data_IF_087174518469
#
_entry.id   IF_087174518469
#
_cell.length_a   1.000
_cell.length_b   1.000
_cell.length_c   1.000
_cell.angle_alpha   90.00
_cell.angle_beta   90.00
_cell.angle_gamma   90.00
#
_symmetry.space_group_name_H-M   'P 1'
#
loop_
_entity.id
_entity.type
_entity.pdbx_description
1 polymer ?
#
# COMPACT_ATOMS: atom_id res chain seq x y z
N UNK A 1 7.26 -8.39 8.82
CA UNK A 1 6.90 -7.29 8.33
C UNK A 1 7.77 -6.26 8.84
N UNK A 2 7.74 -5.78 10.50
CA UNK A 2 8.31 -4.77 11.14
C UNK A 2 10.27 -4.87 10.45
N UNK A 3 10.59 -5.86 10.24
CA UNK A 3 12.15 -6.05 10.03
C UNK A 3 12.60 -5.76 8.48
N UNK A 4 11.06 -6.19 8.15
CA UNK A 4 11.08 -5.88 6.37
C UNK A 4 10.82 -4.39 6.12
N UNK A 5 10.37 -3.49 6.74
CA UNK A 5 9.77 -2.57 6.82
C UNK A 5 11.00 -1.43 6.95
N UNK A 6 11.87 -2.10 8.06
CA UNK A 6 12.89 -1.36 8.65
C UNK A 6 14.32 -1.59 7.62
N UNK A 7 14.68 -2.69 7.54
CA UNK A 7 15.16 -2.66 5.52
C UNK A 7 15.39 -2.06 4.64
N UNK A 8 13.68 -1.87 4.72
CA UNK A 8 13.88 -1.11 3.15
C UNK A 8 13.90 0.36 3.39
N UNK A 9 13.37 0.36 4.58
CA UNK A 9 13.79 2.43 4.74
C UNK A 9 15.21 2.51 5.22
N UNK A 10 16.20 1.16 5.70
CA UNK A 10 18.12 2.06 5.42
C UNK A 10 18.42 1.58 3.80
N UNK A 11 17.57 0.80 3.27
CA UNK A 11 17.70 0.71 1.82
C UNK A 11 17.50 2.35 1.05
N UNK A 12 16.44 2.84 1.42
CA UNK A 12 16.20 3.66 1.06
C UNK A 12 16.73 5.43 1.58
N UNK A 13 17.52 4.96 2.74
CA UNK A 13 17.88 6.27 2.33
C UNK A 13 19.41 6.23 2.02
N UNK A 14 20.20 4.97 2.18
CA UNK A 14 21.47 4.49 1.56
C UNK A 14 21.13 5.23 0.04
N UNK A 15 20.00 4.42 -1.08
CA UNK A 15 20.10 4.90 -2.45
C UNK A 15 19.75 6.34 -2.46
N UNK A 16 18.94 6.82 -1.56
CA UNK A 16 19.10 8.50 -1.99
C UNK A 16 19.84 9.47 -1.71
N UNK A 17 21.42 8.77 -0.21
CA UNK A 17 22.27 9.59 -0.05
C UNK A 17 23.58 9.06 -1.09
N UNK A 18 23.18 8.02 -1.91
CA UNK A 18 24.56 7.57 -3.05
C UNK A 18 23.83 8.62 -4.10
N UNK A 19 22.73 8.69 -4.27
CA UNK A 19 22.43 8.90 -6.16
C UNK A 19 22.07 10.72 -5.97
N UNK A 20 22.13 11.36 -4.43
CA UNK A 20 21.67 12.68 -4.67
C UNK A 20 20.37 12.82 -4.81
N UNK A 21 19.38 11.87 -4.94
CA UNK A 21 18.18 12.34 -5.61
C UNK A 21 17.32 12.27 -4.79
N UNK A 22 17.50 12.84 -3.04
CA UNK A 22 16.59 13.94 -2.48
C UNK A 22 17.09 15.17 -2.50
N UNK A 23 17.91 15.91 -3.45
CA UNK A 23 17.75 17.71 -4.05
C UNK A 23 17.10 17.48 -5.22
N UNK A 24 15.60 18.26 -4.72
CA UNK A 24 14.77 18.41 -5.76
C UNK A 24 15.64 19.32 -6.78
N UNK A 25 15.48 18.87 -8.48
CA UNK A 25 16.78 19.83 -9.53
C UNK A 25 15.63 20.71 -9.72
N UNK A 26 14.62 21.18 -9.11
CA UNK A 26 13.74 22.52 -9.56
C UNK A 26 14.01 23.61 -8.25
N UNK A 27 13.91 23.16 -7.25
CA UNK A 27 13.99 24.13 -6.02
C UNK A 27 15.59 23.54 -5.22
N UNK A 28 16.34 22.92 -5.83
CA UNK A 28 17.37 22.54 -5.09
C UNK A 28 17.50 22.42 -3.84
N UNK A 29 16.25 22.25 -3.03
CA UNK A 29 15.79 21.88 -1.31
C UNK A 29 15.82 20.43 -1.75
N UNK A 30 16.40 20.11 -0.23
CA UNK A 30 16.38 18.99 0.08
C UNK A 30 14.81 18.13 0.64
N UNK A 31 14.06 17.30 -0.35
CA UNK A 31 13.09 16.82 0.42
C UNK A 31 13.46 15.60 1.04
N UNK A 32 13.19 16.22 2.55
CA UNK A 32 13.26 14.62 3.28
C UNK A 32 12.06 13.47 3.61
N UNK A 33 11.03 13.94 2.95
CA UNK A 33 10.10 12.69 2.77
C UNK A 33 10.40 11.39 1.73
N UNK A 34 11.42 11.45 0.72
CA UNK A 34 11.89 10.61 -0.17
C UNK A 34 12.85 9.72 1.19
N UNK A 35 13.13 9.92 1.85
CA UNK A 35 13.87 9.03 3.00
C UNK A 35 13.23 8.29 3.85
N UNK A 36 12.10 8.51 3.72
CA UNK A 36 10.65 7.91 4.30
C UNK A 36 10.55 6.76 3.28
N UNK A 37 10.59 6.92 2.03
CA UNK A 37 10.57 6.10 0.95
C UNK A 37 9.41 6.28 0.20
N UNK A 38 9.46 6.50 -0.98
CA UNK A 38 8.38 6.51 -1.95
C UNK A 38 8.32 4.92 -2.08
N UNK A 39 9.25 3.59 -1.85
CA UNK A 39 9.33 2.34 -2.01
C UNK A 39 9.24 1.59 -0.93
N UNK A 40 8.32 1.87 -0.06
CA UNK A 40 8.48 0.94 1.34
C UNK A 40 6.89 0.44 1.43
N UNK A 41 6.33 -0.21 0.64
CA UNK A 41 5.20 -0.84 0.66
C UNK A 41 5.02 -2.11 2.16
N UNK A 42 6.15 -2.20 2.65
CA UNK A 42 6.31 -3.27 3.82
C UNK A 42 5.79 -2.33 5.39
N UNK A 43 6.02 -1.18 4.98
CA UNK A 43 5.78 0.09 5.87
C UNK A 43 4.09 -0.02 5.64
N UNK A 44 3.37 0.57 4.79
CA UNK A 44 1.93 0.10 4.56
C UNK A 44 1.83 -0.63 4.86
N UNK A 45 1.96 -1.87 4.79
CA UNK A 45 1.48 -3.45 5.21
C UNK A 45 1.38 -3.60 6.80
N UNK A 46 3.02 -3.04 7.43
CA UNK A 46 2.91 -3.09 8.58
C UNK A 46 1.42 -2.37 9.81
N UNK A 47 1.61 -1.11 8.92
CA UNK A 47 0.58 -0.11 9.41
C UNK A 47 -1.07 -0.76 9.27
N UNK A 48 -1.63 -1.08 8.57
CA UNK A 48 -2.60 -1.69 8.17
C UNK A 48 -2.68 -2.77 9.07
N UNK A 49 -1.63 -3.99 9.27
CA UNK A 49 -1.91 -5.22 9.95
C UNK A 49 -2.30 -4.14 11.83
N UNK A 50 -1.55 -3.49 11.94
CA UNK A 50 -1.52 -2.34 13.72
C UNK A 50 -2.99 -1.65 13.16
N UNK A 51 -3.37 -1.42 12.71
CA UNK A 51 -5.01 -1.15 12.55
C UNK A 51 -5.91 -2.11 13.03
N UNK A 52 -5.75 -3.05 11.53
CA UNK A 52 -6.31 -4.47 11.58
C UNK A 52 -6.98 -5.09 13.51
N UNK A 53 -5.43 -4.78 14.06
CA UNK A 53 -5.05 -5.09 15.34
C UNK A 53 -5.89 -4.52 16.13
N UNK A 54 -5.77 -3.14 15.73
CA UNK A 54 -6.58 -2.34 16.91
C UNK A 54 -7.93 -2.85 17.04
N UNK A 55 -8.69 -2.58 15.58
CA UNK A 55 -9.36 -3.24 15.65
C UNK A 55 -10.49 -4.48 15.74
N UNK A 56 -9.78 -5.56 15.98
CA UNK A 56 -9.77 -7.01 16.51
C UNK A 56 -10.17 -6.58 17.86
N UNK A 57 -9.28 -5.65 18.61
CA UNK A 57 -8.69 -5.20 20.32
C UNK A 57 -9.90 -4.42 20.52
N UNK A 58 -10.61 -3.83 19.88
CA UNK A 58 -11.64 -2.92 20.24
C UNK A 58 -12.94 -3.80 20.58
N UNK A 59 -13.17 -4.72 20.03
CA UNK A 59 -14.24 -5.89 20.08
C UNK A 59 -14.60 -6.48 21.72
N UNK A 60 -13.44 -6.07 22.13
CA UNK A 60 -13.19 -6.73 23.22
C UNK A 60 -12.47 -6.14 24.84
N UNK A 61 -12.63 -4.63 24.30
CA UNK A 61 -11.88 -3.83 25.56
C UNK A 61 -13.37 -3.22 25.92
N UNK A 62 -12.83 -2.51 27.78
CA UNK A 62 -13.88 -1.76 28.06
C UNK A 62 -13.64 -0.10 27.38
N UNK A 63 -14.52 0.50 27.91
CA UNK A 63 -14.98 1.79 27.16
C UNK A 63 -13.88 2.90 27.58
N UNK A 64 -13.23 2.81 28.48
CA UNK A 64 -11.79 3.19 29.01
C UNK A 64 -10.73 2.96 27.48
N UNK A 65 -10.39 2.19 27.22
CA UNK A 65 -9.24 1.37 26.30
C UNK A 65 -10.22 1.50 25.12
N UNK A 66 -11.36 1.57 24.57
CA UNK A 66 -11.65 2.20 23.37
C UNK A 66 -11.09 3.10 23.05
N UNK A 67 -11.83 4.47 23.64
CA UNK A 67 -11.16 5.82 23.97
C UNK A 67 -9.76 5.78 23.02
N UNK A 68 -9.16 4.71 23.99
CA UNK A 68 -7.54 4.74 24.08
C UNK A 68 -6.96 3.98 22.52
N UNK A 69 -7.84 3.39 22.04
CA UNK A 69 -7.39 2.70 21.05
C UNK A 69 -8.26 3.20 19.45
N UNK A 70 -9.43 3.93 19.93
CA UNK A 70 -9.78 5.09 18.65
C UNK A 70 -8.29 6.10 18.52
N UNK A 71 -8.16 6.75 19.87
CA UNK A 71 -6.72 7.54 19.04
C UNK A 71 -5.42 6.81 18.67
N UNK A 72 -5.58 5.53 19.03
CA UNK A 72 -4.47 4.74 18.13
C UNK A 72 -4.90 4.79 17.00
N UNK A 73 -6.02 4.27 16.44
CA UNK A 73 -6.42 4.07 15.15
C UNK A 73 -6.44 5.58 14.10
N UNK A 74 -6.62 6.99 14.84
CA UNK A 74 -6.36 7.69 14.51
C UNK A 74 -4.75 8.42 13.93
N UNK A 75 -4.32 8.13 14.95
CA UNK A 75 -2.16 8.13 14.62
C UNK A 75 -2.07 7.16 13.30
N UNK A 76 -2.58 6.09 13.15
CA UNK A 76 -2.12 4.94 12.22
C UNK A 76 -2.76 5.09 10.93
N UNK A 77 -3.97 5.79 11.07
CA UNK A 77 -4.77 6.28 9.74
C UNK A 77 -3.77 7.61 8.99
N UNK A 78 -3.69 8.52 9.98
CA UNK A 78 -2.21 9.64 9.49
C UNK A 78 -0.92 9.15 9.19
N UNK A 79 -0.85 8.33 9.60
CA UNK A 79 1.03 7.44 9.17
C UNK A 79 0.64 6.44 8.29
N UNK A 80 -0.32 6.23 7.85
CA UNK A 80 -0.93 5.20 6.99
C UNK A 80 -0.97 6.19 5.62
N UNK A 81 -1.56 6.87 5.26
CA UNK A 81 -1.57 8.32 4.63
C UNK A 81 -0.53 9.40 4.06
N UNK A 82 0.30 9.73 4.82
CA UNK A 82 2.25 9.45 4.68
C UNK A 82 2.74 7.86 4.21
N UNK A 83 2.25 7.01 4.33
CA UNK A 83 2.95 6.11 3.41
C UNK A 83 2.68 5.68 1.66
N UNK A 84 3.90 4.54 1.17
CA UNK A 84 3.18 4.74 -0.12
C UNK A 84 2.31 4.17 -0.85
N UNK A 85 1.23 2.64 0.08
CA UNK A 85 0.05 2.82 -0.29
C UNK A 85 -1.16 3.85 -0.14
N UNK A 86 -0.69 4.58 0.34
CA UNK A 86 -1.76 5.92 1.26
C UNK A 86 -3.06 5.08 1.57
N UNK A 87 -4.07 6.33 1.41
CA UNK A 87 -5.29 5.93 1.96
C UNK A 87 -5.82 5.23 1.39
N UNK A 88 -5.67 4.70 0.18
CA UNK A 88 -6.98 3.97 -0.56
C UNK A 88 -6.30 2.28 -0.33
N UNK A 89 -5.08 2.31 0.25
CA UNK A 89 -5.44 0.42 1.18
C UNK A 89 -5.96 0.62 2.37
N UNK A 90 -6.89 1.76 2.99
CA UNK A 90 -7.38 1.38 4.35
C UNK A 90 -8.95 0.50 3.74
N UNK A 91 -9.38 1.56 2.69
CA UNK A 91 -11.27 0.96 2.49
C UNK A 91 -10.38 -0.64 1.94
N UNK A 92 -9.79 -1.07 1.53
CA UNK A 92 -9.48 -2.38 0.96
C UNK A 92 -9.15 -3.06 2.22
N UNK A 93 -8.54 -2.69 3.28
CA UNK A 93 -8.14 -3.40 4.41
C UNK A 93 -9.47 -3.79 5.36
N UNK A 94 -10.21 -2.30 5.46
CA UNK A 94 -11.41 -2.73 6.08
C UNK A 94 -12.63 -3.80 5.40
N UNK A 95 -13.00 -3.73 4.06
CA UNK A 95 -13.30 -4.87 3.10
C UNK A 95 -13.01 -6.24 3.64
N UNK A 96 -11.48 -6.28 3.43
CA UNK A 96 -10.84 -7.65 4.15
C UNK A 96 -10.82 -8.26 5.91
N UNK A 97 -11.04 -7.08 6.38
CA UNK A 97 -11.10 -7.16 7.67
C UNK A 97 -12.57 -7.29 8.37
N UNK A 98 -13.56 -6.84 7.84
CA UNK A 98 -15.39 -6.99 7.88
C UNK A 98 -15.60 -8.47 6.88
N UNK A 99 -15.16 -8.76 5.67
CA UNK A 99 -15.64 -9.54 5.08
C UNK A 99 -14.40 -11.46 5.05
N UNK A 100 -13.82 -10.98 6.28
CA UNK A 100 -12.75 -12.07 6.46
C UNK A 100 -13.49 -13.89 6.87
N UNK A 101 -14.58 -13.87 6.83
CA UNK A 101 -15.27 -15.18 7.47
C UNK A 101 -15.74 -15.67 6.18
N UNK A 102 -15.86 -17.05 6.82
CA UNK A 102 -16.28 -18.21 5.59
C UNK A 102 -17.41 -17.91 4.75
N UNK A 103 -18.15 -18.29 3.54
CA UNK A 103 -19.06 -17.45 3.10
C UNK A 103 -19.67 -16.03 2.88
N UNK A 104 -18.55 -14.80 3.01
CA UNK A 104 -18.48 -13.93 2.80
C UNK A 104 -18.36 -13.40 1.87
N UNK A 105 -17.22 -14.24 0.91
CA UNK A 105 -16.43 -14.09 -0.29
C UNK A 105 -16.85 -13.06 -1.35
N UNK A 106 -17.92 -13.45 -1.84
CA UNK A 106 -19.15 -12.92 -2.61
C UNK A 106 -19.29 -11.33 -2.04
N UNK A 107 -19.28 -11.22 -1.10
CA UNK A 107 -20.01 -9.60 -0.28
C UNK A 107 -18.27 -9.30 -0.75
N UNK A 108 -17.23 -9.79 0.07
CA UNK A 108 -15.97 -9.01 -0.19
C UNK A 108 -15.60 -8.65 -1.84
N UNK A 109 -15.73 -9.77 -2.74
CA UNK A 109 -15.27 -9.13 -4.21
C UNK A 109 -16.32 -8.20 -4.57
N UNK A 110 -17.77 -8.21 -4.17
CA UNK A 110 -18.72 -7.29 -4.46
C UNK A 110 -18.05 -5.56 -3.87
N UNK A 111 -17.85 -6.06 -2.86
CA UNK A 111 -17.46 -4.33 -1.91
C UNK A 111 -16.05 -4.09 -2.76
N UNK A 112 -15.16 -4.75 -3.02
CA UNK A 112 -13.98 -4.61 -3.73
C UNK A 112 -14.24 -3.94 -5.08
N UNK A 113 -15.15 -4.50 -5.88
CA UNK A 113 -15.58 -4.01 -7.42
C UNK A 113 -16.15 -2.72 -6.73
N UNK A 114 -17.09 -2.44 -6.18
CA UNK A 114 -17.44 -1.24 -6.17
C UNK A 114 -16.63 -0.28 -5.98
N UNK A 115 -16.06 -0.72 -4.87
CA UNK A 115 -14.84 0.28 -4.53
C UNK A 115 -13.69 0.73 -5.42
N UNK A 116 -13.40 0.15 -6.05
CA UNK A 116 -12.66 0.35 -7.43
C UNK A 116 -13.29 1.14 -8.38
N UNK A 117 -14.53 0.84 -8.87
CA UNK A 117 -15.22 1.48 -9.76
C UNK A 117 -15.25 3.22 -9.13
N UNK A 118 -15.52 2.92 -8.21
CA UNK A 118 -15.86 4.69 -7.55
C UNK A 118 -14.42 5.10 -7.70
N UNK A 119 -13.30 4.53 -7.56
CA UNK A 119 -12.04 4.86 -7.92
C UNK A 119 -11.92 5.45 -9.23
N UNK A 120 -12.33 4.54 -9.99
CA UNK A 120 -12.27 4.91 -10.96
C UNK A 120 -12.73 6.08 -11.82
N UNK A 121 -14.26 6.18 -11.12
CA UNK A 121 -14.83 7.44 -11.40
C UNK A 121 -14.52 9.00 -11.40
N UNK A 122 -13.95 8.77 -9.86
CA UNK A 122 -13.08 10.10 -9.16
C UNK A 122 -11.85 10.01 -10.34
N UNK A 123 -11.30 9.31 -10.63
CA UNK A 123 -9.78 9.52 -12.03
C UNK A 123 -10.32 10.28 -12.82
N UNK A 124 -11.82 9.46 -13.75
CA UNK A 124 -12.16 10.08 -14.44
C UNK A 124 -12.77 11.73 -14.65
N UNK A 125 -13.27 11.81 -13.49
CA UNK A 125 -13.72 13.17 -12.91
C UNK A 125 -12.75 14.08 -12.62
N UNK A 126 -11.56 13.95 -12.13
CA UNK A 126 -10.16 14.85 -12.07
C UNK A 126 -9.59 15.21 -13.09
N UNK A 127 -9.67 13.86 -13.99
CA UNK A 127 -9.46 14.03 -15.23
C UNK A 127 -10.10 15.32 -16.04
N UNK A 128 -11.05 15.34 -16.05
CA UNK A 128 -11.96 16.07 -16.98
C UNK A 128 -12.45 17.61 -16.18
N UNK A 129 -11.81 18.08 -14.81
CA UNK A 129 -10.81 19.34 -14.61
C UNK A 129 -10.23 19.51 -14.72
N UNK A 130 -8.95 19.05 -14.85
CA UNK A 130 -7.60 19.19 -15.27
C UNK A 130 -7.07 19.93 -16.64
N UNK A 131 -6.69 20.95 -16.64
CA UNK A 131 -5.69 21.17 -17.98
C UNK A 131 -5.31 20.20 -19.23
N UNK A 132 -5.92 20.45 -20.14
CA UNK A 132 -5.64 19.19 -21.52
C UNK A 132 -4.39 18.94 -22.04
N UNK A 133 -2.97 19.19 -21.13
CA UNK A 133 -1.55 18.93 -21.69
C UNK A 133 -1.63 17.61 -21.18
N UNK A 134 -2.04 16.70 -20.90
CA UNK A 134 -2.07 15.00 -20.79
C UNK A 134 -3.01 14.54 -21.18
N UNK A 135 -2.63 13.20 -21.99
CA UNK A 135 -3.65 12.33 -22.51
C UNK A 135 -4.41 11.26 -20.94
N UNK A 136 -5.66 11.05 -21.88
CA UNK A 136 -6.16 10.25 -21.14
C UNK A 136 -5.73 9.22 -20.12
N UNK A 137 -4.77 8.69 -21.48
CA UNK A 137 -4.00 7.11 -20.87
C UNK A 137 -3.24 7.76 -20.14
N UNK A 138 -2.53 8.69 -20.01
CA UNK A 138 -1.14 8.20 -19.02
C UNK A 138 -2.32 9.47 -17.97
N UNK A 139 -2.88 9.97 -17.97
CA UNK A 139 -3.54 10.52 -16.75
C UNK A 139 -4.00 9.24 -16.05
N UNK A 140 -4.98 8.11 -16.35
CA UNK A 140 -4.90 7.10 -15.70
C UNK A 140 -3.91 5.66 -15.67
N UNK A 141 -3.00 5.65 -16.38
CA UNK A 141 -1.79 5.50 -15.72
C UNK A 141 -1.03 5.93 -14.38
N UNK A 142 -1.10 7.41 -14.51
CA UNK A 142 -0.57 7.72 -12.97
C UNK A 142 -1.76 7.84 -12.12
N UNK A 143 -3.17 7.85 -12.08
CA UNK A 143 -4.21 8.00 -11.29
C UNK A 143 -4.54 6.53 -11.37
N UNK A 144 -3.85 5.43 -10.75
CA UNK A 144 -4.38 4.36 -11.56
C UNK A 144 -4.92 3.05 -9.98
N UNK A 145 -5.16 3.73 -8.56
CA UNK A 145 -5.77 3.23 -7.48
C UNK A 145 -6.83 2.16 -8.32
N UNK A 146 -7.66 2.55 -9.11
CA UNK A 146 -9.43 1.61 -9.45
C UNK A 146 -8.42 0.17 -10.45
N UNK A 147 -7.29 0.38 -10.52
CA UNK A 147 -6.45 -1.33 -10.94
C UNK A 147 -6.27 -2.20 -9.35
N UNK A 148 -6.45 -1.83 -8.45
CA UNK A 148 -6.46 -3.03 -7.75
C UNK A 148 -8.07 -3.96 -8.07
N UNK A 149 -8.70 -3.74 -8.77
CA UNK A 149 -10.16 -4.68 -9.24
C UNK A 149 -8.94 -5.87 -9.78
N UNK A 150 -7.94 -5.67 -10.08
CA UNK A 150 -7.29 -6.92 -10.48
C UNK A 150 -6.82 -8.10 -9.60
N UNK A 151 -7.05 -7.88 -7.96
CA UNK A 151 -7.58 -8.65 -7.16
C UNK A 151 -8.54 -9.61 -7.44
N UNK A 152 -9.37 -9.10 -7.80
CA UNK A 152 -10.66 -10.04 -7.94
C UNK A 152 -10.71 -11.41 -8.30
N UNK A 153 -10.08 -11.83 -9.69
CA UNK A 153 -9.88 -13.25 -9.83
C UNK A 153 -8.99 -14.09 -8.98
N UNK A 154 -7.97 -13.16 -8.64
CA UNK A 154 -6.77 -13.75 -7.64
C UNK A 154 -7.93 -14.49 -6.11
N UNK A 155 -8.84 -13.59 -5.93
CA UNK A 155 -9.40 -14.01 -4.72
C UNK A 155 -10.79 -14.58 -5.04
N UNK A 156 -11.24 -14.87 -5.98
CA UNK A 156 -12.43 -15.72 -6.58
C UNK A 156 -11.86 -16.85 -6.70
N UNK A 157 -10.57 -17.08 -7.17
CA UNK A 157 -10.35 -18.53 -7.12
C UNK A 157 -9.46 -18.99 -5.88
N UNK A 158 -9.62 -18.40 -5.02
CA UNK A 158 -8.33 -18.37 -3.95
C UNK A 158 -8.99 -19.88 -3.27
N UNK A 159 -8.76 -21.02 -2.83
CA UNK A 159 -9.14 -22.32 -2.12
C UNK A 159 -9.03 -22.39 -1.09
N UNK A 160 -9.40 -21.57 -0.30
CA UNK A 160 -9.07 -21.30 1.10
C UNK A 160 -7.71 -21.60 1.99
N UNK A 161 -6.91 -22.43 1.94
CA UNK A 161 -5.63 -22.81 1.86
C UNK A 161 -4.80 -21.87 2.06
N UNK A 162 -3.65 -22.04 2.83
CA UNK A 162 -2.46 -21.31 3.04
C UNK A 162 -1.50 -21.64 1.92
N UNK A 163 -1.35 -20.68 1.31
CA UNK A 163 -0.26 -21.24 0.14
C UNK A 163 1.11 -21.88 0.21
N UNK A 164 1.22 -22.72 -0.70
CA UNK A 164 2.66 -23.49 -0.81
C UNK A 164 2.57 -24.91 0.77
N UNK A 165 3.91 -24.98 0.99
CA UNK A 165 4.65 -25.79 2.01
C UNK A 165 5.01 -26.17 3.41
N UNK A 166 4.42 -24.97 3.86
CA UNK A 166 5.06 -23.92 4.92
C UNK A 166 6.10 -24.25 5.02
N UNK A 167 6.97 -23.53 4.12
CA UNK A 167 8.60 -23.80 4.04
C UNK A 167 8.78 -22.30 4.50
N UNK A 168 10.33 -22.25 5.17
CA UNK A 168 10.72 -21.17 5.52
C UNK A 168 10.72 -19.98 4.22
N UNK A 169 11.07 -20.74 3.01
CA UNK A 169 11.67 -19.87 1.90
C UNK A 169 10.03 -19.29 1.62
N UNK A 170 8.90 -19.87 1.39
CA UNK A 170 7.53 -19.55 1.35
C UNK A 170 7.25 -17.92 2.00
N UNK A 171 7.65 -18.34 3.10
CA UNK A 171 7.60 -17.27 4.07
C UNK A 171 8.14 -15.60 3.62
N UNK A 172 9.62 -15.94 3.48
CA UNK A 172 10.69 -15.08 3.51
C UNK A 172 10.72 -14.30 1.74
N UNK A 173 10.31 -15.54 1.04
CA UNK A 173 9.97 -14.84 -0.71
C UNK A 173 9.73 -13.37 -0.90
N UNK A 174 8.84 -13.38 -1.09
CA UNK A 174 8.21 -11.82 -0.91
C UNK A 174 8.81 -11.04 0.05
N UNK A 175 9.57 -11.67 0.87
CA UNK A 175 10.39 -10.30 1.57
C UNK A 175 12.14 -9.83 1.11
N UNK A 176 12.12 -10.81 0.63
CA UNK A 176 13.55 -10.81 -0.55
C UNK A 176 13.37 -10.14 -1.83
N UNK A 177 12.20 -10.87 -2.56
CA UNK A 177 11.70 -10.22 -3.94
C UNK A 177 11.37 -9.30 -4.38
N UNK A 178 10.87 -8.22 -3.11
CA UNK A 178 10.36 -7.02 -3.36
C UNK A 178 11.99 -5.96 -3.36
N UNK A 179 12.74 -5.93 -2.26
CA UNK A 179 13.47 -5.15 -2.29
C UNK A 179 14.52 -5.48 -3.78
N UNK A 180 14.57 -6.19 -3.87
CA UNK A 180 15.45 -7.51 -5.44
C UNK A 180 15.20 -6.53 -6.66
N UNK A 181 14.28 -6.69 -6.77
CA UNK A 181 13.23 -6.01 -8.04
C UNK A 181 13.40 -5.28 -8.24
N UNK A 182 13.19 -3.81 -6.87
CA UNK A 182 13.34 -2.42 -7.17
C UNK A 182 14.60 -2.16 -7.37
N UNK A 183 15.90 -3.10 -6.96
CA UNK A 183 17.37 -2.69 -7.10
C UNK A 183 17.55 -2.96 -8.34
N UNK A 184 16.98 -4.03 -8.94
CA UNK A 184 17.53 -4.21 -10.58
C UNK A 184 16.82 -3.37 -11.35
N UNK A 185 15.43 -2.59 -11.05
CA UNK A 185 14.97 -1.85 -11.99
C UNK A 185 15.68 -0.38 -11.97
N UNK A 186 16.13 0.02 -10.88
CA UNK A 186 17.23 0.72 -10.91
C UNK A 186 18.97 0.77 -11.38
N UNK A 187 18.98 -0.49 -11.52
CA UNK A 187 20.52 -0.75 -12.14
C UNK A 187 19.96 -0.93 -13.74
N UNK A 188 18.96 -1.29 -14.08
CA UNK A 188 18.40 -0.98 -15.77
C UNK A 188 18.19 0.23 -16.03
N UNK A 189 17.42 1.21 -15.38
CA UNK A 189 17.23 2.75 -15.49
C UNK A 189 18.67 3.48 -15.64
N UNK A 190 19.53 3.09 -14.20
CA UNK A 190 21.02 3.81 -14.84
C UNK A 190 21.56 3.16 -15.95
N UNK A 191 21.68 2.39 -16.64
CA UNK A 191 21.94 1.75 -17.94
C UNK A 191 21.48 2.68 -18.82
N UNK A 192 19.99 3.03 -19.17
CA UNK A 192 19.27 3.20 -20.33
C UNK A 192 19.28 4.48 -20.12
N UNK A 193 19.74 5.48 -19.34
CA UNK A 193 19.33 6.58 -19.21
C UNK A 193 20.65 7.51 -19.48
#
# INVERSE_FOLDING_TARGET
MGLAAFVTAIGNVVYQLLTGAYINPLTHQPDYFLFLGPHNIFLTLFLLFCMMWVLATMKQSSVGQKIMLILTFLILLVLTAASEGGIYLIPMMLLMFVFKEEGQRNKLLIGIFVYTMILLALAISSYMQTPVNQSFYDYLTFDNEFMMVTVIPLIALYNGQLGGTNSKWNKYFFYLFYPIHLWIIYVIFYFVR
#
